data_IF_136009576747
#
_entry.id   IF_136009576747
#
_cell.length_a   1.000
_cell.length_b   1.000
_cell.length_c   1.000
_cell.angle_alpha   90.00
_cell.angle_beta   90.00
_cell.angle_gamma   90.00
#
_symmetry.space_group_name_H-M   'P 1'
#
loop_
_entity.id
_entity.type
_entity.pdbx_description
1 polymer ?
#
# COMPACT_ATOMS: atom_id res chain seq x y z
N UNK A 1 14.16 3.58 11.22
CA UNK A 1 14.75 3.43 9.82
C UNK A 1 15.02 4.86 9.46
N UNK A 2 16.77 5.19 8.73
CA UNK A 2 17.21 6.29 7.73
C UNK A 2 16.26 6.34 7.11
N UNK A 3 15.95 7.97 6.95
CA UNK A 3 14.89 8.28 5.35
C UNK A 3 15.74 7.99 4.18
N UNK A 4 16.86 8.26 3.67
CA UNK A 4 18.02 7.33 2.84
C UNK A 4 18.00 6.00 2.46
N UNK A 5 17.07 5.29 3.02
CA UNK A 5 17.02 3.92 3.61
C UNK A 5 15.70 3.61 2.61
N UNK A 6 14.75 4.09 2.75
CA UNK A 6 13.50 4.16 2.36
C UNK A 6 13.08 5.20 0.99
N UNK A 7 14.05 5.81 0.67
CA UNK A 7 14.05 6.67 -0.46
C UNK A 7 15.06 5.76 -1.35
N UNK A 8 15.92 5.12 -0.98
CA UNK A 8 16.75 3.90 -1.97
C UNK A 8 16.09 3.54 -3.54
N UNK A 9 14.56 2.46 -3.64
CA UNK A 9 14.25 2.31 -4.74
C UNK A 9 13.30 3.11 -5.28
N UNK A 10 13.78 4.58 -5.04
CA UNK A 10 12.40 5.58 -5.69
C UNK A 10 13.26 6.92 -6.25
N UNK A 11 12.77 7.50 -7.40
CA UNK A 11 13.30 8.54 -8.08
C UNK A 11 12.61 9.97 -7.49
N UNK A 12 13.84 10.53 -6.55
CA UNK A 12 13.90 11.70 -6.09
C UNK A 12 14.31 12.65 -6.88
N UNK A 13 13.52 13.81 -6.95
CA UNK A 13 13.44 14.97 -7.75
C UNK A 13 14.41 15.58 -7.35
N UNK A 14 14.04 16.11 -5.68
CA UNK A 14 14.78 17.53 -5.08
C UNK A 14 14.68 16.78 -3.63
N UNK A 15 15.67 17.18 -2.65
CA UNK A 15 15.78 16.67 -1.17
C UNK A 15 16.43 18.46 -0.73
N UNK A 16 15.59 18.68 0.23
CA UNK A 16 15.50 19.96 0.98
C UNK A 16 15.63 19.63 2.80
N UNK A 17 16.85 19.59 3.19
CA UNK A 17 17.02 19.09 4.22
C UNK A 17 18.49 18.21 4.12
N UNK A 18 18.21 16.99 5.38
CA UNK A 18 19.13 16.06 5.64
C UNK A 18 18.34 14.34 5.21
N UNK A 19 18.50 13.74 4.62
CA UNK A 19 18.42 12.40 4.29
C UNK A 19 18.63 11.33 5.17
N UNK A 20 19.93 11.70 5.93
CA UNK A 20 20.29 11.07 7.57
C UNK A 20 19.11 10.95 8.30
N UNK A 21 18.44 11.28 8.60
CA UNK A 21 17.66 11.56 9.66
C UNK A 21 16.51 10.21 9.48
N UNK A 22 16.12 10.28 11.31
CA UNK A 22 15.39 9.07 11.59
C UNK A 22 14.07 9.31 11.36
N UNK A 23 13.36 8.06 11.23
CA UNK A 23 11.92 7.56 10.55
C UNK A 23 11.00 6.74 11.45
N UNK A 24 10.60 7.10 12.51
CA UNK A 24 9.83 6.08 12.92
C UNK A 24 8.45 5.73 12.43
N UNK A 25 8.23 6.33 12.16
CA UNK A 25 6.85 5.76 11.26
C UNK A 25 6.79 6.92 9.61
N UNK A 26 5.34 5.92 8.78
CA UNK A 26 5.09 6.54 7.70
C UNK A 26 3.71 6.90 7.98
N UNK A 27 2.99 7.95 7.42
CA UNK A 27 1.59 8.06 7.32
C UNK A 27 0.85 8.92 5.77
N UNK A 28 -0.36 8.79 5.54
CA UNK A 28 -0.75 9.55 4.24
C UNK A 28 -1.65 9.97 5.10
N UNK A 29 -2.47 10.22 6.08
CA UNK A 29 -3.34 11.25 6.80
C UNK A 29 -2.49 11.82 8.07
N UNK A 30 -2.50 13.00 7.55
CA UNK A 30 -1.69 13.66 8.84
C UNK A 30 -2.05 14.12 10.01
N UNK A 31 -3.59 13.26 10.37
CA UNK A 31 -3.92 13.17 11.44
C UNK A 31 -3.32 12.21 12.76
N UNK A 32 -3.07 11.32 12.27
CA UNK A 32 -1.91 10.07 12.30
C UNK A 32 -0.57 10.50 12.68
N UNK A 33 -0.49 11.41 12.32
CA UNK A 33 1.24 11.63 12.15
C UNK A 33 1.62 11.69 14.21
N UNK A 34 2.67 11.59 14.49
CA UNK A 34 3.39 11.21 15.68
C UNK A 34 4.47 11.85 15.08
N UNK A 35 5.26 12.27 16.34
CA UNK A 35 6.93 12.84 16.54
C UNK A 35 7.85 11.86 15.74
N UNK A 36 8.92 12.08 14.63
CA UNK A 36 9.87 11.15 14.28
C UNK A 36 9.06 10.65 12.97
N UNK A 37 8.12 10.92 12.47
CA UNK A 37 6.86 10.70 11.11
C UNK A 37 7.42 10.96 9.85
N UNK A 38 7.69 10.15 8.86
CA UNK A 38 7.40 10.30 7.69
C UNK A 38 5.71 10.99 7.06
N UNK A 39 5.81 11.99 6.77
CA UNK A 39 4.43 12.47 5.79
C UNK A 39 4.25 12.39 4.39
N UNK A 40 3.70 11.58 3.99
CA UNK A 40 3.26 11.21 2.26
C UNK A 40 2.18 12.24 2.07
N UNK A 41 2.62 13.62 1.34
CA UNK A 41 1.52 14.43 0.87
C UNK A 41 0.71 13.63 -0.18
N UNK A 42 -0.24 13.18 -0.44
CA UNK A 42 -0.97 12.06 -1.17
C UNK A 42 -2.09 13.52 -2.05
N UNK A 43 -1.73 13.59 -3.64
CA UNK A 43 -2.96 14.13 -4.57
C UNK A 43 -3.99 12.94 -4.46
N UNK A 44 -4.76 13.14 -3.19
CA UNK A 44 -6.48 12.34 -3.85
C UNK A 44 -7.04 13.30 -4.13
N UNK A 45 -8.32 12.34 -4.66
CA UNK A 45 -9.53 12.64 -5.40
C UNK A 45 -10.48 13.59 -5.82
N UNK A 46 -10.48 13.57 -3.80
CA UNK A 46 -11.17 15.16 -3.27
C UNK A 46 -10.51 15.84 -2.69
N UNK A 47 -9.08 15.80 -2.05
CA UNK A 47 -8.84 16.60 -1.13
C UNK A 47 -6.86 16.40 -1.76
N UNK A 48 -6.41 17.68 -1.76
CA UNK A 48 -5.01 16.97 -2.06
C UNK A 48 -4.19 17.56 -0.60
N UNK A 49 -3.44 16.69 -0.57
CA UNK A 49 -2.52 16.07 0.74
C UNK A 49 -1.78 17.42 1.05
N UNK A 50 -1.18 18.23 0.38
CA UNK A 50 -0.19 19.13 0.13
C UNK A 50 -0.71 19.85 1.31
N UNK A 51 -2.18 20.53 1.39
CA UNK A 51 -2.29 21.15 2.19
C UNK A 51 -2.27 21.03 3.38
N UNK A 52 -1.84 19.44 4.27
CA UNK A 52 -2.09 19.14 5.62
C UNK A 52 -0.31 19.69 5.48
N UNK A 53 0.42 19.55 4.89
CA UNK A 53 1.91 19.35 5.38
C UNK A 53 1.98 20.19 6.75
N UNK A 54 1.74 21.85 6.60
CA UNK A 54 1.59 22.42 8.03
C UNK A 54 1.60 21.81 8.95
N UNK A 55 0.46 20.80 8.91
CA UNK A 55 -0.41 20.38 10.23
C UNK A 55 0.66 19.31 10.42
N UNK A 56 1.08 18.29 9.58
CA UNK A 56 1.81 17.12 9.94
C UNK A 56 3.13 17.90 10.20
N UNK A 57 3.53 18.81 9.87
CA UNK A 57 4.75 19.24 10.45
C UNK A 57 4.80 19.85 11.91
N UNK A 58 3.66 19.88 12.53
CA UNK A 58 3.21 21.03 13.76
C UNK A 58 3.23 19.68 14.56
N UNK A 59 2.55 18.52 13.99
CA UNK A 59 2.21 17.16 14.85
C UNK A 59 3.66 16.48 14.68
N UNK A 60 5.14 16.89 14.56
CA UNK A 60 6.19 16.20 14.70
C UNK A 60 6.99 15.43 13.60
N UNK A 61 6.06 15.76 12.24
CA UNK A 61 6.96 14.91 10.99
C UNK A 61 8.41 15.75 10.62
N UNK A 62 9.09 14.50 10.61
CA UNK A 62 10.42 14.79 10.50
C UNK A 62 10.73 14.70 9.16
N UNK A 63 10.17 14.43 7.81
CA UNK A 63 10.58 14.51 6.78
C UNK A 63 9.18 14.16 6.19
N UNK A 64 8.57 14.92 4.93
CA UNK A 64 7.90 14.97 4.15
C UNK A 64 7.71 14.82 2.84
N UNK A 65 7.40 13.89 2.06
CA UNK A 65 7.23 13.23 0.81
C UNK A 65 6.09 13.96 0.10
N UNK A 66 6.42 14.92 -1.19
CA UNK A 66 5.64 15.42 -2.04
C UNK A 66 6.07 15.88 -3.47
N UNK A 67 4.68 16.25 -4.13
CA UNK A 67 4.95 16.94 -5.37
C UNK A 67 5.63 18.23 -5.75
N UNK A 68 4.75 18.67 -4.80
CA UNK A 68 5.38 20.55 -5.06
C UNK A 68 5.88 20.49 -3.75
N UNK A 69 6.97 21.10 -3.88
CA UNK A 69 8.08 21.63 -2.70
C UNK A 69 6.73 23.11 -1.86
N UNK A 70 6.40 22.81 -0.40
CA UNK A 70 5.99 24.01 0.01
C UNK A 70 6.77 25.21 -0.11
N UNK A 71 5.98 26.63 -0.03
CA UNK A 71 6.30 27.52 -0.27
C UNK A 71 7.16 28.19 1.33
N UNK A 72 6.89 27.71 2.29
CA UNK A 72 7.12 27.69 3.88
C UNK A 72 7.38 26.31 4.46
N UNK A 73 9.08 26.24 4.67
CA UNK A 73 9.66 25.32 5.13
C UNK A 73 10.48 25.13 6.49
N UNK A 74 9.96 24.41 7.71
CA UNK A 74 10.87 24.74 8.81
C UNK A 74 12.13 23.48 8.10
N UNK A 75 13.72 24.15 9.07
CA UNK A 75 14.49 23.91 8.94
C UNK A 75 14.76 22.46 9.62
N UNK A 76 13.83 22.05 10.19
CA UNK A 76 14.35 20.75 11.39
C UNK A 76 13.52 19.68 10.34
N UNK A 77 13.02 19.75 9.06
CA UNK A 77 12.24 18.99 8.65
C UNK A 77 12.86 19.10 6.96
N UNK A 78 13.02 17.38 6.96
CA UNK A 78 13.81 17.08 5.89
C UNK A 78 12.28 17.40 4.77
N UNK A 79 12.30 17.48 3.23
CA UNK A 79 11.01 17.73 2.15
C UNK A 79 12.07 17.31 1.47
N UNK A 80 10.87 15.83 0.53
CA UNK A 80 11.73 15.38 -0.40
C UNK A 80 10.61 15.33 -1.47
N UNK A 81 11.32 15.85 -3.11
CA UNK A 81 10.24 16.17 -4.19
C UNK A 81 10.07 14.69 -5.42
N UNK A 82 9.33 14.59 -5.38
CA UNK A 82 8.85 13.26 -6.17
C UNK A 82 8.06 13.56 -7.44
N UNK A 83 8.08 12.97 -8.24
CA UNK A 83 7.13 13.20 -9.54
C UNK A 83 5.54 12.57 -9.29
N UNK A 84 5.43 11.61 -8.20
CA UNK A 84 4.04 11.21 -8.01
C UNK A 84 4.05 10.51 -6.86
N UNK A 85 3.59 11.01 -5.73
CA UNK A 85 3.09 10.76 -4.65
C UNK A 85 2.59 9.47 -4.87
N UNK A 86 1.76 8.74 -5.22
CA UNK A 86 0.89 7.77 -5.95
C UNK A 86 1.60 6.47 -6.07
N UNK A 87 3.30 6.59 -7.01
CA UNK A 87 3.64 5.63 -7.79
C UNK A 87 4.46 5.36 -6.22
N UNK A 88 5.14 6.07 -5.42
CA UNK A 88 6.14 5.63 -4.64
C UNK A 88 5.42 5.34 -3.61
N UNK A 89 4.47 5.94 -2.96
CA UNK A 89 4.05 5.04 -1.60
C UNK A 89 4.27 3.68 -1.13
N UNK A 90 3.76 3.20 -2.35
CA UNK A 90 3.70 1.60 -1.83
C UNK A 90 4.82 0.90 -1.83
N UNK A 91 6.20 1.78 -2.41
CA UNK A 91 7.47 0.89 -2.03
C UNK A 91 7.86 1.49 -1.14
N UNK A 92 7.49 2.85 -0.76
CA UNK A 92 8.36 3.58 0.56
C UNK A 92 7.36 2.69 1.53
N UNK A 93 5.93 2.30 2.09
CA UNK A 93 5.57 1.51 3.02
C UNK A 93 6.04 -0.37 2.97
N UNK A 94 6.61 -0.88 2.07
CA UNK A 94 6.68 -1.68 1.52
C UNK A 94 8.41 -1.52 2.45
N UNK A 95 9.58 -0.78 2.17
CA UNK A 95 10.84 -0.95 2.44
C UNK A 95 10.86 -0.36 3.91
N UNK A 96 9.63 0.26 4.14
CA UNK A 96 9.50 0.70 5.90
C UNK A 96 8.96 -0.23 6.86
N UNK A 97 8.53 -1.35 6.34
CA UNK A 97 8.19 -2.57 6.71
C UNK A 97 8.92 -3.56 6.27
N UNK A 98 10.01 -3.43 6.16
CA UNK A 98 10.81 -4.58 5.76
C UNK A 98 10.72 -5.81 4.58
N UNK A 99 10.03 -5.43 3.48
CA UNK A 99 9.61 -5.83 2.32
C UNK A 99 8.58 -7.08 2.94
N UNK A 100 7.45 -7.07 3.81
CA UNK A 100 6.85 -8.55 4.44
C UNK A 100 6.74 -9.47 2.74
N UNK A 101 5.97 -8.60 1.97
CA UNK A 101 5.68 -9.47 0.60
C UNK A 101 6.45 -10.58 0.05
N UNK A 102 7.99 -10.12 0.52
CA UNK A 102 8.62 -11.03 -0.30
C UNK A 102 9.05 -12.26 0.78
N UNK A 103 8.41 -12.10 2.44
CA UNK A 103 8.83 -13.09 3.35
C UNK A 103 7.88 -13.97 3.47
N UNK A 104 6.70 -14.34 2.82
CA UNK A 104 5.22 -15.35 2.49
C UNK A 104 5.25 -15.51 0.92
N UNK A 105 4.11 -15.87 1.26
CA UNK A 105 3.83 -16.37 -0.49
C UNK A 105 2.28 -15.54 -0.83
N UNK A 106 2.16 -14.13 -1.30
CA UNK A 106 1.69 -13.55 -1.27
C UNK A 106 0.78 -13.99 -2.53
N UNK A 107 -0.76 -14.04 -2.71
CA UNK A 107 -1.38 -14.18 -3.64
C UNK A 107 -2.47 -13.94 -3.84
N UNK A 108 -2.83 -12.85 -5.03
CA UNK A 108 -3.60 -11.72 -5.59
C UNK A 108 -4.74 -12.30 -6.16
N UNK A 109 -5.89 -12.16 -5.70
CA UNK A 109 -7.33 -12.57 -6.52
C UNK A 109 -7.93 -11.36 -6.89
N UNK A 110 -8.14 -11.13 -8.25
CA UNK A 110 -8.74 -10.35 -9.08
C UNK A 110 -10.28 -10.60 -9.68
N UNK A 111 -11.10 -9.74 -10.26
CA UNK A 111 -11.91 -10.49 -11.59
C UNK A 111 -13.06 -9.21 -10.99
N UNK A 112 -14.67 -9.15 -11.40
CA UNK A 112 -15.74 -8.11 -11.11
C UNK A 112 -16.22 -8.97 -9.80
N UNK A 113 -16.45 -10.43 -10.07
CA UNK A 113 -17.30 -11.11 -9.02
C UNK A 113 -16.07 -12.40 -8.11
N UNK A 114 -16.54 -12.67 -7.27
CA UNK A 114 -16.17 -14.06 -6.47
C UNK A 114 -14.72 -13.68 -5.60
N UNK A 115 -14.03 -12.49 -5.91
CA UNK A 115 -13.00 -12.09 -5.55
C UNK A 115 -12.68 -12.75 -4.02
N UNK A 116 -13.94 -12.44 -3.01
CA UNK A 116 -13.61 -12.22 -1.71
C UNK A 116 -13.73 -14.12 -1.26
N UNK A 117 -15.07 -14.73 -2.02
CA UNK A 117 -15.12 -16.17 -2.38
C UNK A 117 -13.73 -16.81 -2.22
N UNK A 118 -13.31 -16.85 -3.30
CA UNK A 118 -11.77 -17.52 -3.50
C UNK A 118 -10.63 -17.42 -2.90
N UNK A 119 -10.61 -15.96 -2.55
CA UNK A 119 -9.23 -15.69 -1.30
C UNK A 119 -9.82 -16.61 0.03
N UNK A 120 -11.23 -16.13 0.63
CA UNK A 120 -11.66 -17.07 1.70
C UNK A 120 -11.36 -18.44 1.20
N UNK A 121 -12.00 -19.21 0.17
CA UNK A 121 -11.79 -20.68 0.30
C UNK A 121 -10.02 -20.75 -0.06
N UNK A 122 -9.38 -20.47 -0.56
CA UNK A 122 -7.57 -20.35 -0.31
C UNK A 122 -7.29 -20.36 1.30
N UNK A 123 -7.82 -19.41 1.90
CA UNK A 123 -7.46 -18.96 3.61
C UNK A 123 -7.63 -19.93 3.75
N UNK A 124 -8.52 -21.00 3.95
CA UNK A 124 -9.35 -21.44 4.67
C UNK A 124 -9.21 -23.22 4.46
N UNK A 125 -8.56 -23.24 2.92
CA UNK A 125 -7.89 -24.60 2.33
C UNK A 125 -6.65 -24.96 3.35
N UNK A 126 -5.86 -23.95 2.58
CA UNK A 126 -4.71 -23.93 3.35
C UNK A 126 -4.22 -23.58 4.59
N UNK A 127 -5.10 -23.27 5.55
CA UNK A 127 -5.30 -23.16 6.81
C UNK A 127 -5.38 -24.64 7.36
N UNK A 128 -6.41 -25.24 6.78
CA UNK A 128 -6.86 -26.72 7.51
C UNK A 128 -5.75 -28.06 6.32
N UNK A 129 -4.74 -27.64 5.74
CA UNK A 129 -3.68 -28.02 5.31
C UNK A 129 -2.36 -27.86 6.31
N UNK A 130 -2.74 -27.09 7.26
CA UNK A 130 -1.98 -26.74 8.68
C UNK A 130 -1.13 -25.71 8.37
N UNK A 131 -1.07 -24.89 7.04
CA UNK A 131 -0.03 -23.93 7.36
C UNK A 131 -0.72 -22.62 7.56
N UNK A 132 0.43 -21.96 8.38
CA UNK A 132 -0.39 -20.22 8.72
C UNK A 132 -0.60 -19.41 7.67
N UNK A 133 -1.82 -18.95 8.06
CA UNK A 133 -2.42 -17.92 6.47
C UNK A 133 -2.89 -16.50 6.89
N UNK A 134 -2.74 -15.71 6.31
CA UNK A 134 -3.46 -14.27 6.32
C UNK A 134 -4.16 -14.38 4.96
N UNK A 135 -5.35 -13.22 5.31
CA UNK A 135 -6.88 -13.35 5.10
C UNK A 135 -6.78 -11.61 4.76
N UNK A 136 -6.91 -10.71 3.21
CA UNK A 136 -7.05 -9.69 3.32
C UNK A 136 -7.96 -9.47 2.63
N UNK A 137 -9.42 -9.04 3.02
CA UNK A 137 -10.46 -9.19 1.90
C UNK A 137 -11.63 -8.43 2.46
N UNK A 138 -12.38 -8.33 1.64
CA UNK A 138 -13.96 -6.72 1.97
C UNK A 138 -14.49 -7.33 3.23
N UNK A 139 -14.65 -8.45 4.11
CA UNK A 139 -16.20 -8.80 5.07
C UNK A 139 -14.67 -8.60 6.36
N UNK A 140 -13.62 -9.39 6.19
CA UNK A 140 -12.76 -9.26 7.45
C UNK A 140 -11.31 -9.51 6.65
N UNK A 141 -10.21 -9.27 7.91
CA UNK A 141 -9.12 -9.48 7.65
C UNK A 141 -9.08 -10.60 8.46
N UNK A 142 -7.83 -11.58 8.23
CA UNK A 142 -7.56 -12.56 9.26
C UNK A 142 -5.84 -12.63 9.57
N UNK A 143 -5.34 -12.55 10.76
CA UNK A 143 -4.06 -13.07 11.24
C UNK A 143 -4.31 -14.68 11.80
N UNK A 144 -3.65 -15.39 10.88
CA UNK A 144 -3.62 -17.00 11.13
C UNK A 144 -5.09 -16.75 11.79
N UNK A 145 -5.61 -17.05 13.25
CA UNK A 145 -7.17 -17.13 13.49
C UNK A 145 -7.77 -15.34 14.06
N UNK A 146 -6.68 -14.40 14.01
CA UNK A 146 -6.75 -12.88 14.70
C UNK A 146 -8.03 -12.69 13.89
N UNK A 147 -9.19 -12.46 13.74
CA UNK A 147 -9.66 -11.34 12.66
C UNK A 147 -9.55 -9.71 13.34
N UNK A 148 -9.20 -9.09 12.40
CA UNK A 148 -8.73 -7.85 12.25
C UNK A 148 -9.96 -7.30 11.17
N UNK A 149 -10.79 -5.88 11.87
CA UNK A 149 -11.71 -5.67 10.99
C UNK A 149 -11.12 -4.93 9.56
N UNK A 150 -11.89 -4.84 8.08
CA UNK A 150 -11.47 -4.51 7.38
C UNK A 150 -12.32 -3.27 7.05
N UNK A 151 -11.29 -1.97 6.88
CA UNK A 151 -12.14 -0.24 6.74
C UNK A 151 -12.38 -0.93 4.83
N UNK A 152 -11.33 -1.29 4.01
CA UNK A 152 -11.35 -1.61 2.87
C UNK A 152 -11.68 -2.74 1.75
N UNK A 153 -11.75 -3.37 0.85
CA UNK A 153 -11.57 -4.47 0.38
C UNK A 153 -9.88 -4.71 0.09
N UNK A 154 -9.40 -3.68 -0.68
CA UNK A 154 -7.93 -2.91 -0.40
C UNK A 154 -7.32 -2.67 0.36
N UNK A 155 -7.05 -2.00 1.53
CA UNK A 155 -6.38 -1.22 2.05
C UNK A 155 -5.41 -0.34 1.25
N UNK A 156 -5.21 0.54 1.99
CA UNK A 156 -4.00 1.49 1.49
C UNK A 156 -2.53 1.35 1.94
N UNK A 157 -1.94 1.72 0.74
CA UNK A 157 -0.34 1.09 0.93
C UNK A 157 0.20 0.59 2.59
N UNK A 158 0.01 2.04 3.48
CA UNK A 158 0.79 1.98 4.42
C UNK A 158 -0.03 0.81 5.72
N UNK A 159 -1.94 0.79 5.37
CA UNK A 159 -2.44 -0.25 6.55
C UNK A 159 -1.74 -1.54 5.83
N UNK A 160 -1.94 -2.17 4.40
CA UNK A 160 -1.38 -2.77 3.79
C UNK A 160 -0.26 -3.48 4.35
N UNK A 161 0.74 -2.95 4.01
CA UNK A 161 2.39 -2.95 4.25
C UNK A 161 2.55 -3.71 6.07
N UNK A 162 1.41 -2.64 6.39
CA UNK A 162 1.21 -3.29 8.02
C UNK A 162 0.91 -4.78 8.55
N UNK A 163 -0.17 -4.67 7.93
CA UNK A 163 -1.27 -5.94 7.92
C UNK A 163 0.08 -6.68 7.71
N UNK A 164 0.62 -7.11 6.56
CA UNK A 164 1.39 -8.28 5.66
C UNK A 164 2.75 -8.55 6.94
N UNK A 165 3.19 -6.80 7.18
CA UNK A 165 4.29 -7.32 8.52
C UNK A 165 3.91 -8.22 9.66
N UNK A 166 2.90 -7.86 10.24
CA UNK A 166 2.31 -8.52 11.24
C UNK A 166 2.08 -9.75 10.77
N UNK A 167 1.51 -10.60 9.39
CA UNK A 167 1.29 -11.71 9.26
C UNK A 167 2.85 -12.36 9.23
N UNK A 168 3.91 -11.54 8.54
CA UNK A 168 5.46 -12.24 8.88
C UNK A 168 5.58 -12.56 10.15
N UNK A 169 5.33 -11.46 11.34
CA UNK A 169 5.81 -11.78 12.91
C UNK A 169 4.73 -12.89 13.09
N UNK A 170 3.44 -12.75 12.84
CA UNK A 170 2.88 -14.47 13.51
C UNK A 170 2.90 -15.68 12.65
N UNK A 171 3.97 -15.73 12.07
CA UNK A 171 4.82 -16.49 11.14
C UNK A 171 3.72 -17.28 9.40
N UNK A 172 2.94 -16.46 9.18
CA UNK A 172 2.25 -16.61 8.32
C UNK A 172 3.14 -17.23 6.79
N UNK A 173 2.88 -18.55 6.39
CA UNK A 173 3.41 -18.75 5.11
C UNK A 173 2.87 -18.55 3.76
N UNK A 174 1.54 -18.00 4.20
CA UNK A 174 0.83 -17.43 2.74
C UNK A 174 -0.40 -16.40 2.93
N UNK A 175 -0.44 -15.47 2.10
CA UNK A 175 -1.59 -14.65 2.21
C UNK A 175 -2.57 -14.24 1.20
N UNK A 176 -3.66 -14.40 1.20
CA UNK A 176 -4.56 -14.41 -0.09
C UNK A 176 -5.15 -12.72 0.10
N UNK A 177 -5.11 -12.41 -0.81
CA UNK A 177 -5.73 -10.70 -0.73
C UNK A 177 -6.67 -10.35 -2.15
N UNK A 178 -7.75 -10.05 -2.19
CA UNK A 178 -8.12 -9.39 -2.80
C UNK A 178 -7.60 -8.09 -3.21
N UNK A 179 -7.66 -8.09 -4.50
CA UNK A 179 -7.04 -6.70 -5.15
C UNK A 179 -8.12 -6.48 -6.60
N UNK A 180 -9.01 -5.29 -5.74
CA UNK A 180 -9.76 -4.53 -6.88
C UNK A 180 -9.18 -4.09 -7.64
N UNK A 181 -10.19 -3.56 -8.58
CA UNK A 181 -9.68 -2.76 -9.75
C UNK A 181 -9.05 -0.86 -9.34
N UNK A 182 -10.08 -0.66 -8.35
CA UNK A 182 -9.94 0.66 -8.10
C UNK A 182 -8.37 0.68 -7.17
N UNK A 183 -8.00 -0.41 -6.31
CA UNK A 183 -6.75 -0.55 -5.77
C UNK A 183 -5.59 -0.46 -6.69
N UNK A 184 -5.94 -1.41 -7.49
CA UNK A 184 -4.56 -1.36 -9.16
C UNK A 184 -4.60 -0.15 -9.71
N UNK A 185 -5.64 0.77 -9.73
CA UNK A 185 -5.58 1.87 -10.62
C UNK A 185 -4.84 2.65 -9.42
N UNK A 186 -5.69 2.72 -8.60
CA UNK A 186 -4.88 3.93 -7.60
C UNK A 186 -3.45 3.35 -6.67
N UNK A 187 -2.61 2.28 -7.88
CA UNK A 187 -1.47 1.68 -6.87
C UNK A 187 -1.21 1.47 -5.43
N UNK A 188 -2.04 0.66 -4.68
CA UNK A 188 -2.23 0.89 -3.34
C UNK A 188 -1.53 -0.61 -3.26
N UNK A 189 -1.50 -1.30 -4.54
CA UNK A 189 -0.68 -2.74 -4.65
C UNK A 189 1.01 -2.37 -4.51
N UNK A 190 1.12 -1.01 -5.04
CA UNK A 190 2.43 -0.86 -5.74
C UNK A 190 3.73 -1.08 -4.78
N UNK A 191 4.79 -1.66 -4.84
CA UNK A 191 5.59 -2.05 -3.99
C UNK A 191 5.60 -3.63 -3.73
N UNK A 192 4.43 -3.81 -4.01
CA UNK A 192 4.20 -5.79 -3.15
C UNK A 192 4.89 -6.57 -4.27
N UNK A 193 5.37 -7.85 -3.89
CA UNK A 193 5.94 -9.17 -4.55
C UNK A 193 4.68 -9.89 -4.58
N UNK A 194 4.34 -10.63 -5.30
CA UNK A 194 2.94 -11.20 -5.56
C UNK A 194 3.87 -12.63 -5.81
N UNK A 195 3.53 -13.50 -5.02
CA UNK A 195 3.87 -14.84 -6.14
C UNK A 195 2.77 -15.63 -7.09
N UNK A 196 1.66 -15.34 -7.16
CA UNK A 196 0.94 -15.96 -8.03
C UNK A 196 -0.21 -14.99 -7.68
N UNK A 197 -1.43 -14.97 -8.94
CA UNK A 197 -2.53 -14.25 -9.69
C UNK A 197 -3.75 -14.90 -9.78
N UNK A 198 -4.73 -14.83 -9.30
CA UNK A 198 -5.72 -15.66 -9.72
C UNK A 198 -6.64 -14.56 -10.21
N UNK A 199 -7.41 -14.88 -11.46
CA UNK A 199 -8.02 -14.29 -12.17
C UNK A 199 -10.18 -14.67 -12.18
N UNK A 200 -10.48 -14.10 -11.59
CA UNK A 200 -12.16 -14.68 -11.64
C UNK A 200 -12.94 -14.44 -12.58
N UNK A 201 -13.57 -13.30 -13.20
CA UNK A 201 -14.31 -13.12 -14.67
C UNK A 201 -14.14 -11.54 -14.88
N UNK A 202 -14.79 -11.44 -15.87
CA UNK A 202 -14.77 -9.88 -16.18
C UNK A 202 -16.20 -9.89 -16.80
N UNK A 203 -17.01 -8.36 -16.09
CA UNK A 203 -18.28 -8.23 -16.69
C UNK A 203 -18.20 -6.93 -16.40
N UNK A 204 -19.41 -6.19 -16.89
CA UNK A 204 -19.40 -4.93 -16.68
C UNK A 204 -19.50 -4.35 -15.31
N UNK A 205 -18.66 -3.37 -14.51
CA UNK A 205 -18.68 -3.07 -13.37
C UNK A 205 -18.07 -1.79 -13.22
N UNK A 206 -17.99 -0.88 -12.22
CA UNK A 206 -17.32 0.65 -11.80
C UNK A 206 -16.94 1.44 -12.82
N UNK A 207 -18.07 1.54 -13.71
CA UNK A 207 -17.90 2.42 -14.95
C UNK A 207 -17.99 3.88 -14.72
N UNK A 208 -18.34 4.03 -13.74
CA UNK A 208 -18.94 5.71 -12.68
C UNK A 208 -17.51 5.81 -12.61
N UNK A 209 -16.40 4.80 -12.16
CA UNK A 209 -14.91 5.28 -11.35
C UNK A 209 -13.74 4.82 -13.15
N UNK A 210 -14.10 4.02 -13.51
CA UNK A 210 -13.29 3.74 -14.61
C UNK A 210 -13.49 4.16 -16.09
N UNK A 211 -14.95 4.90 -16.16
CA UNK A 211 -15.33 5.81 -17.53
C UNK A 211 -15.47 4.95 -18.39
N UNK A 212 -14.78 3.81 -19.24
CA UNK A 212 -14.96 2.50 -19.93
C UNK A 212 -14.88 1.08 -19.50
N UNK A 213 -15.04 0.16 -20.22
CA UNK A 213 -14.79 -0.91 -20.13
C UNK A 213 -13.37 -1.80 -20.31
N UNK A 214 -12.59 -0.60 -21.12
CA UNK A 214 -11.30 -0.57 -21.93
C UNK A 214 -10.73 -0.37 -20.46
N UNK A 215 -11.07 0.75 -20.08
CA UNK A 215 -10.26 1.18 -18.99
C UNK A 215 -10.03 0.04 -17.59
N UNK A 216 -11.36 -0.27 -17.56
CA UNK A 216 -11.75 -1.14 -16.28
C UNK A 216 -11.04 -2.48 -16.64
N UNK A 217 -10.95 -2.95 -17.72
CA UNK A 217 -10.17 -4.44 -18.21
C UNK A 217 -9.23 -3.85 -17.88
N UNK A 218 -8.04 -2.67 -18.07
CA UNK A 218 -6.40 -2.52 -18.30
C UNK A 218 -6.26 -2.47 -16.97
N UNK A 219 -7.05 -2.16 -15.84
CA UNK A 219 -6.78 -1.58 -14.56
C UNK A 219 -6.59 -3.27 -14.25
N UNK A 220 -7.59 -4.14 -14.07
CA UNK A 220 -7.12 -5.80 -13.78
C UNK A 220 -6.32 -6.16 -14.83
N UNK A 221 -5.79 -6.01 -15.53
CA UNK A 221 -4.28 -6.16 -16.43
C UNK A 221 -3.47 -5.96 -15.69
N UNK A 222 -3.28 -4.83 -15.50
CA UNK A 222 -2.37 -4.17 -14.81
C UNK A 222 -1.57 -4.80 -13.72
N UNK A 223 -2.58 -5.74 -12.74
CA UNK A 223 -1.69 -6.43 -11.86
C UNK A 223 -1.27 -7.79 -12.25
N UNK A 224 -1.75 -8.82 -13.42
CA UNK A 224 -1.33 -9.08 -14.09
C UNK A 224 0.15 -9.03 -14.54
N UNK A 225 0.35 -7.69 -15.01
CA UNK A 225 1.67 -7.13 -15.57
C UNK A 225 2.66 -6.75 -14.39
N UNK A 226 2.03 -7.07 -13.27
CA UNK A 226 3.32 -6.96 -12.25
C UNK A 226 3.43 -8.01 -11.31
N UNK A 227 3.18 -9.64 -11.86
CA UNK A 227 3.69 -10.97 -11.62
C UNK A 227 5.15 -11.09 -12.03
N UNK A 228 5.78 -12.17 -11.64
CA UNK A 228 6.94 -12.68 -12.22
C UNK A 228 6.71 -13.27 -12.86
N UNK A 229 7.80 -13.42 -13.75
CA UNK A 229 7.53 -13.71 -15.74
C UNK A 229 8.09 -15.07 -15.01
N UNK A 230 7.57 -16.19 -15.12
CA UNK A 230 7.36 -17.89 -14.99
C UNK A 230 8.37 -18.09 -16.21
#
# INVERSE_FOLDING_TARGET
MKLKELLKNITVLAVKGSDDVEVTGVNIDSRRIKDGHLFVAMKGTQVDGHKFIPKAVELGAKAVLCEEMPEQTDENVTYVRVASTEDVVGEVATTFHGNPSTKLKLVGVTGTNGKTTIATLLYNMFSKMGHKCGLLSTVCNYIVDEAVPADHTTPDPIALNELLHRMVDAGCEYAFMECSSHAIAQKRIGGLTFAGGLFTNLTRDHLDYHKTFENYRNAKKAFFDMLPKT
#
